data_IF_871657407387
#
_entry.id   IF_871657407387
#
_cell.length_a   1.000
_cell.length_b   1.000
_cell.length_c   1.000
_cell.angle_alpha   90.00
_cell.angle_beta   90.00
_cell.angle_gamma   90.00
#
_symmetry.space_group_name_H-M   'P 1'
#
loop_
_entity.id
_entity.type
_entity.pdbx_description
1 polymer ?
#
# COMPACT_ATOMS: atom_id res chain seq x y z
N UNK A 1 53.33 -4.14 56.83
CA UNK A 1 53.44 -2.59 57.12
C UNK A 1 52.12 -1.86 57.01
N UNK A 2 51.51 -1.31 57.52
CA UNK A 2 51.57 -0.54 59.03
C UNK A 2 49.71 -0.35 59.11
N UNK A 3 49.02 -0.54 59.95
CA UNK A 3 47.70 0.17 60.29
C UNK A 3 47.18 1.22 59.79
N UNK A 4 45.58 0.10 59.89
CA UNK A 4 44.43 0.35 60.77
C UNK A 4 44.62 2.16 60.98
N UNK A 5 43.30 2.64 60.64
CA UNK A 5 42.15 3.44 61.83
C UNK A 5 40.75 2.80 61.36
N UNK A 6 39.49 3.26 62.36
CA UNK A 6 38.20 3.04 62.87
C UNK A 6 37.48 3.96 62.95
N UNK A 7 35.95 3.75 62.22
CA UNK A 7 34.91 4.02 62.90
C UNK A 7 34.88 5.71 63.68
N UNK A 8 33.52 6.48 63.34
CA UNK A 8 32.26 5.46 64.10
C UNK A 8 31.51 6.03 63.31
N UNK A 9 29.72 5.21 63.67
CA UNK A 9 28.28 5.42 63.40
C UNK A 9 27.77 6.75 64.47
N UNK A 10 26.65 7.12 63.17
CA UNK A 10 25.82 8.14 63.93
C UNK A 10 24.50 7.40 63.13
N UNK A 11 23.47 6.86 64.26
CA UNK A 11 22.14 6.54 64.26
C UNK A 11 21.35 7.45 64.08
N UNK A 12 20.31 7.93 63.59
CA UNK A 12 19.38 8.53 63.52
C UNK A 12 18.13 7.82 63.40
N UNK A 13 16.98 7.44 64.25
CA UNK A 13 15.84 7.11 64.44
C UNK A 13 15.15 8.25 64.33
N UNK A 14 13.96 8.94 63.53
CA UNK A 14 13.22 9.48 63.49
C UNK A 14 11.95 8.72 63.15
N UNK A 15 11.22 8.21 64.15
CA UNK A 15 10.13 8.01 63.66
C UNK A 15 9.03 8.87 62.91
N UNK A 16 8.14 8.37 62.42
CA UNK A 16 7.08 9.73 61.74
C UNK A 16 5.59 8.52 61.41
N UNK A 17 4.33 8.77 61.81
CA UNK A 17 3.33 8.00 62.29
C UNK A 17 2.76 7.22 61.04
N UNK A 18 2.07 6.13 61.06
CA UNK A 18 1.17 5.62 60.41
C UNK A 18 -0.29 6.57 59.85
N UNK A 19 -0.11 6.89 58.96
CA UNK A 19 -1.02 7.91 58.37
C UNK A 19 -1.78 6.37 57.79
N UNK A 20 -2.89 5.34 57.72
CA UNK A 20 -3.92 4.89 57.08
C UNK A 20 -4.44 6.53 56.49
N UNK A 21 -4.33 6.64 55.80
CA UNK A 21 -5.24 7.66 54.92
C UNK A 21 -5.79 6.95 53.67
N UNK A 22 -6.86 6.74 53.63
CA UNK A 22 -7.48 6.08 52.52
C UNK A 22 -7.32 7.36 51.36
N UNK A 23 -5.98 6.27 50.75
CA UNK A 23 -5.62 7.22 49.35
C UNK A 23 -7.19 7.13 48.12
N UNK A 24 -7.91 7.87 47.90
CA UNK A 24 -9.55 7.73 47.14
C UNK A 24 -8.26 7.79 45.59
N UNK A 25 -8.82 6.86 45.12
CA UNK A 25 -7.79 6.02 43.38
C UNK A 25 -7.69 7.73 42.34
N UNK A 26 -6.22 7.73 42.23
CA UNK A 26 -6.27 9.07 41.38
C UNK A 26 -7.51 9.21 40.11
N UNK A 27 -7.54 10.16 39.57
CA UNK A 27 -8.34 10.56 38.54
C UNK A 27 -7.62 9.86 37.42
N UNK A 28 -7.87 8.69 36.67
CA UNK A 28 -7.90 8.52 35.40
C UNK A 28 -7.27 9.36 34.29
N UNK A 29 -6.15 9.39 34.16
CA UNK A 29 -5.56 9.80 32.99
C UNK A 29 -5.84 9.86 32.06
N UNK A 30 -6.39 11.27 31.19
CA UNK A 30 -7.44 11.77 30.21
C UNK A 30 -7.05 10.82 29.06
N UNK A 31 -7.82 9.56 28.32
CA UNK A 31 -7.80 8.96 27.36
C UNK A 31 -7.24 10.23 26.01
N UNK A 32 -6.19 9.82 25.44
CA UNK A 32 -5.46 10.64 24.41
C UNK A 32 -6.86 11.01 23.71
N UNK A 33 -7.43 11.85 22.78
CA UNK A 33 -8.34 11.99 22.28
C UNK A 33 -8.34 11.19 21.19
N UNK A 34 -9.69 10.03 21.14
CA UNK A 34 -9.63 9.28 19.62
C UNK A 34 -9.48 10.25 19.01
N UNK A 35 -8.50 9.52 17.91
CA UNK A 35 -7.77 10.50 16.61
C UNK A 35 -9.31 10.55 15.53
N UNK A 36 -10.25 11.35 15.87
CA UNK A 36 -11.51 11.57 14.79
C UNK A 36 -10.63 10.86 13.34
N UNK A 37 -11.73 10.12 13.04
CA UNK A 37 -11.36 9.31 11.68
C UNK A 37 -11.20 10.16 10.49
N UNK A 38 -9.93 10.11 10.22
CA UNK A 38 -9.64 10.89 8.85
C UNK A 38 -10.72 10.81 7.48
N UNK A 39 -10.88 9.57 7.17
CA UNK A 39 -11.77 9.42 6.52
C UNK A 39 -12.82 8.62 6.81
N UNK A 40 -13.66 8.31 6.10
CA UNK A 40 -15.46 6.97 6.36
C UNK A 40 -15.74 6.53 4.85
N UNK A 41 -15.74 5.29 5.56
CA UNK A 41 -16.29 4.26 3.95
C UNK A 41 -14.81 3.61 4.29
N UNK A 42 -15.16 2.86 3.00
CA UNK A 42 -13.98 1.83 2.15
C UNK A 42 -13.62 2.23 1.31
N UNK A 43 -12.33 2.23 1.23
CA UNK A 43 -11.29 2.27 -0.41
C UNK A 43 -11.39 0.52 -0.69
N UNK A 44 -12.39 0.28 -1.69
CA UNK A 44 -12.70 -0.71 -2.19
C UNK A 44 -11.19 -0.74 -3.50
N UNK A 45 -9.87 -1.40 -3.30
CA UNK A 45 -9.02 -1.50 -3.74
C UNK A 45 -9.20 -2.92 -4.54
N UNK A 46 -9.33 -2.57 -6.32
CA UNK A 46 -9.69 -3.81 -7.14
C UNK A 46 -8.62 -3.57 -8.22
N UNK A 47 -7.94 -5.04 -8.18
CA UNK A 47 -6.66 -5.31 -9.18
C UNK A 47 -7.30 -6.11 -10.26
N UNK A 48 -7.05 -6.13 -11.49
CA UNK A 48 -7.72 -6.91 -12.43
C UNK A 48 -6.26 -7.19 -13.25
N UNK A 49 -6.24 -8.38 -13.50
CA UNK A 49 -5.15 -9.01 -14.17
C UNK A 49 -5.68 -9.10 -15.49
N UNK A 50 -4.91 -8.87 -16.38
CA UNK A 50 -4.92 -8.99 -17.95
C UNK A 50 -4.01 -9.78 -18.73
N UNK A 51 -4.19 -11.26 -19.69
CA UNK A 51 -3.08 -11.96 -19.93
C UNK A 51 -2.94 -11.38 -21.87
N UNK A 52 -2.18 -11.23 -22.28
CA UNK A 52 -2.38 -11.77 -24.16
C UNK A 52 -2.85 -12.85 -23.93
N UNK A 53 -3.52 -13.41 -25.16
CA UNK A 53 -4.02 -14.56 -25.62
C UNK A 53 -2.76 -15.67 -25.66
N UNK A 54 -1.95 -15.24 -25.82
CA UNK A 54 -0.24 -16.36 -25.86
C UNK A 54 -0.40 -16.83 -24.47
N UNK A 55 -0.74 -15.83 -23.30
CA UNK A 55 -0.33 -15.78 -22.02
C UNK A 55 1.26 -15.68 -21.92
N UNK A 56 2.11 -14.99 -23.07
CA UNK A 56 3.09 -14.58 -23.08
C UNK A 56 3.39 -12.63 -22.09
N UNK A 57 2.50 -12.04 -22.24
CA UNK A 57 2.20 -11.03 -21.57
C UNK A 57 1.41 -10.66 -21.18
N UNK A 58 1.03 -10.34 -19.53
CA UNK A 58 0.16 -9.87 -18.89
C UNK A 58 0.55 -8.67 -18.19
N UNK A 59 -0.26 -7.87 -17.63
CA UNK A 59 -0.39 -7.12 -15.80
C UNK A 59 -1.56 -6.77 -15.98
N UNK A 60 -1.07 -6.20 -14.36
CA UNK A 60 -2.72 -5.71 -13.95
C UNK A 60 -2.98 -3.65 -13.92
N UNK A 61 -3.77 -3.55 -13.70
CA UNK A 61 -4.80 -2.71 -13.65
C UNK A 61 -5.42 -2.36 -12.18
N UNK A 62 -5.57 -1.16 -11.73
CA UNK A 62 -5.73 -0.66 -10.54
C UNK A 62 -6.65 0.80 -10.80
N UNK A 63 -6.92 1.22 -12.22
CA UNK A 63 -7.28 2.26 -12.48
C UNK A 63 -7.54 1.96 -14.05
N UNK A 64 -8.82 2.33 -14.58
CA UNK A 64 -8.74 2.18 -15.98
C UNK A 64 -7.53 3.27 -16.46
N UNK A 65 -7.21 2.95 -17.61
CA UNK A 65 -6.40 2.92 -19.01
C UNK A 65 -6.84 4.58 -19.54
N UNK A 66 -5.79 5.32 -19.56
CA UNK A 66 -6.34 6.83 -20.42
C UNK A 66 -7.63 6.85 -21.20
N UNK A 67 -7.65 5.51 -22.32
CA UNK A 67 -8.42 5.35 -23.34
C UNK A 67 -9.65 5.08 -22.54
N UNK A 68 -9.81 4.50 -21.54
CA UNK A 68 -10.88 3.81 -20.84
C UNK A 68 -10.94 2.39 -20.64
N UNK A 69 -10.23 1.62 -21.55
CA UNK A 69 -9.73 -0.03 -21.40
C UNK A 69 -9.34 -0.34 -19.95
N UNK A 70 -9.09 -1.22 -19.82
CA UNK A 70 -8.12 -2.50 -18.96
C UNK A 70 -8.91 -2.17 -16.88
N UNK A 71 -10.59 -1.17 -16.99
CA UNK A 71 -11.35 -0.82 -16.34
C UNK A 71 -11.34 -1.60 -15.03
N UNK A 72 -10.64 -1.14 -13.79
CA UNK A 72 -10.64 -2.01 -12.36
C UNK A 72 -12.06 -0.99 -11.52
N UNK A 73 -12.92 -1.75 -10.76
CA UNK A 73 -13.62 -1.51 -9.91
C UNK A 73 -13.53 -0.80 -8.87
N UNK A 74 -12.05 -0.28 -8.79
CA UNK A 74 -11.38 0.29 -7.54
C UNK A 74 -12.45 2.09 -6.99
N UNK A 75 -12.84 1.62 -5.81
CA UNK A 75 -13.96 2.87 -5.70
C UNK A 75 -13.99 3.28 -4.09
N UNK A 76 -14.88 4.38 -3.75
CA UNK A 76 -14.75 4.45 -2.03
C UNK A 76 -16.46 4.65 -2.20
N UNK A 77 -17.08 3.62 -1.02
CA UNK A 77 -17.89 3.17 -0.78
C UNK A 77 -18.60 3.04 0.92
N UNK A 78 -19.65 3.17 1.04
CA UNK A 78 -20.19 2.95 2.31
C UNK A 78 -19.80 0.62 2.97
N UNK A 79 -19.83 0.21 1.79
CA UNK A 79 -19.52 -1.22 1.96
C UNK A 79 -18.50 -1.96 1.37
N UNK A 80 -17.87 -3.04 2.27
CA UNK A 80 -16.76 -3.50 1.75
C UNK A 80 -17.17 -4.51 0.37
N UNK A 81 -16.27 -4.06 -0.49
CA UNK A 81 -16.58 -4.89 -1.67
C UNK A 81 -15.58 -6.67 -1.61
N UNK A 82 -16.56 -7.40 -1.40
CA UNK A 82 -16.29 -8.74 -1.60
C UNK A 82 -15.42 -9.43 -3.02
N UNK A 83 -16.27 -8.86 -4.03
CA UNK A 83 -15.92 -9.50 -5.54
C UNK A 83 -15.37 -8.42 -6.30
N UNK A 84 -14.37 -9.39 -6.78
CA UNK A 84 -13.46 -8.23 -8.11
C UNK A 84 -14.11 -8.35 -8.76
N UNK A 85 -14.26 -6.67 -9.64
CA UNK A 85 -14.75 -6.08 -10.87
C UNK A 85 -13.82 -6.06 -11.71
N UNK A 86 -14.02 -5.83 -12.94
CA UNK A 86 -12.89 -5.91 -14.16
C UNK A 86 -13.53 -5.24 -15.18
N UNK A 87 -12.55 -4.89 -16.01
CA UNK A 87 -13.38 -4.93 -17.62
C UNK A 87 -12.80 -5.83 -18.02
N UNK A 88 -13.57 -6.45 -19.53
CA UNK A 88 -13.33 -7.07 -20.24
C UNK A 88 -11.84 -7.10 -20.85
N UNK A 89 -11.48 -6.36 -20.88
CA UNK A 89 -9.95 -5.89 -21.79
C UNK A 89 -10.04 -5.15 -22.99
N UNK A 90 -9.40 -6.00 -24.15
CA UNK A 90 -9.66 -5.30 -25.31
C UNK A 90 -9.36 -6.10 -26.66
N UNK A 91 -9.70 -7.53 -26.68
CA UNK A 91 -9.50 -8.59 -27.39
C UNK A 91 -8.25 -8.81 -27.37
N UNK A 92 -7.04 -8.32 -27.47
CA UNK A 92 -5.28 -8.96 -27.45
C UNK A 92 -5.78 -9.55 -25.80
N UNK A 93 -5.85 -8.35 -25.04
CA UNK A 93 -6.05 -9.26 -23.37
C UNK A 93 -7.60 -9.38 -22.71
N UNK A 94 -6.89 -10.36 -22.29
CA UNK A 94 -8.69 -10.84 -21.54
C UNK A 94 -8.39 -10.91 -19.94
N UNK A 95 -9.27 -10.76 -19.08
CA UNK A 95 -9.28 -10.43 -17.91
C UNK A 95 -8.48 -12.01 -17.48
N UNK A 96 -8.11 -12.63 -16.01
CA UNK A 96 -7.60 -13.50 -15.49
C UNK A 96 -8.44 -13.46 -14.08
N UNK A 97 -9.86 -14.13 -13.78
CA UNK A 97 -10.38 -13.82 -12.52
C UNK A 97 -9.26 -14.29 -11.67
N UNK A 98 -8.95 -15.65 -11.57
CA UNK A 98 -8.23 -16.05 -10.34
C UNK A 98 -7.05 -15.26 -9.86
N UNK A 99 -5.85 -14.36 -10.96
CA UNK A 99 -5.67 -13.75 -10.49
C UNK A 99 -5.60 -12.06 -10.02
N UNK A 100 -6.90 -11.82 -10.42
CA UNK A 100 -7.70 -10.43 -10.23
C UNK A 100 -7.95 -10.66 -8.51
N UNK A 101 -8.47 -9.21 -8.06
CA UNK A 101 -8.77 -9.51 -6.40
C UNK A 101 -9.10 -8.09 -5.86
N UNK A 102 -10.10 -7.92 -4.73
CA UNK A 102 -10.39 -7.03 -4.21
C UNK A 102 -9.84 -7.04 -2.76
N UNK A 103 -9.20 -5.72 -2.07
CA UNK A 103 -9.28 -5.44 -0.77
C UNK A 103 -9.92 -4.33 -0.26
N UNK A 104 -11.12 -4.61 0.42
CA UNK A 104 -11.68 -3.35 0.89
C UNK A 104 -10.23 -2.94 2.45
N UNK A 105 -10.40 -1.66 2.25
CA UNK A 105 -10.18 -0.86 3.21
C UNK A 105 -10.42 -0.03 4.04
N UNK A 106 -10.52 -0.16 5.32
CA UNK A 106 -12.03 1.05 6.16
C UNK A 106 -11.19 1.87 6.75
N UNK A 107 -11.65 3.04 5.50
CA UNK A 107 -10.76 4.24 5.71
C UNK A 107 -10.90 5.08 7.60
N UNK A 108 -11.86 4.44 8.35
CA UNK A 108 -12.15 4.85 9.35
C UNK A 108 -10.74 3.97 10.17
N UNK A 109 -10.42 3.16 10.11
CA UNK A 109 -9.16 2.27 11.01
C UNK A 109 -7.67 3.12 11.10
N UNK A 110 -7.35 4.34 10.31
CA UNK A 110 -6.22 4.57 10.58
C UNK A 110 -6.44 5.97 9.83
N UNK A 111 -5.07 6.66 9.91
CA UNK A 111 -4.50 7.47 9.30
C UNK A 111 -4.04 7.79 8.06
N UNK A 112 -3.30 6.27 7.65
CA UNK A 112 -2.36 5.99 6.37
C UNK A 112 -3.32 4.75 5.63
N UNK A 113 -2.99 4.99 4.42
CA UNK A 113 -3.21 3.86 3.33
C UNK A 113 -1.81 3.87 2.79
N UNK A 114 -1.69 2.88 3.36
CA UNK A 114 -0.11 2.76 2.96
C UNK A 114 -0.19 1.28 1.47
N UNK A 115 0.44 2.08 0.52
CA UNK A 115 -0.28 1.38 -0.70
C UNK A 115 1.12 0.52 -0.89
N UNK A 116 1.37 -0.93 -0.70
CA UNK A 116 2.53 -1.94 -0.85
C UNK A 116 2.27 -2.27 -2.31
N UNK A 117 3.41 -2.30 -3.34
CA UNK A 117 3.67 -2.61 -4.69
C UNK A 117 4.41 -4.07 -4.87
N UNK A 118 4.14 -4.89 -4.75
CA UNK A 118 4.69 -5.63 -4.86
C UNK A 118 5.11 -6.49 -6.55
N UNK A 119 5.91 -6.68 -7.11
CA UNK A 119 6.25 -7.04 -8.08
C UNK A 119 6.98 -8.20 -8.61
N UNK A 120 6.79 -9.30 -9.39
CA UNK A 120 7.10 -10.90 -9.64
C UNK A 120 7.60 -10.53 -10.69
N UNK A 121 8.77 -11.15 -10.92
CA UNK A 121 9.31 -11.71 -12.55
C UNK A 121 8.79 -13.33 -12.40
N UNK A 122 8.83 -13.85 -13.61
CA UNK A 122 9.16 -15.32 -14.22
C UNK A 122 10.25 -15.09 -15.70
N UNK A 123 11.19 -16.19 -15.09
CA UNK A 123 11.96 -15.97 -15.87
C UNK A 123 11.86 -17.02 -17.13
N UNK A 124 10.40 -18.38 -16.85
CA UNK A 124 10.33 -18.90 -18.22
C UNK A 124 9.06 -18.14 -19.12
N UNK A 125 8.34 -16.77 -18.38
CA UNK A 125 7.69 -16.08 -19.45
C UNK A 125 8.10 -15.02 -19.20
N UNK A 126 9.76 -14.63 -18.98
CA UNK A 126 9.92 -13.29 -19.42
C UNK A 126 9.70 -11.71 -18.89
N UNK A 127 8.73 -12.21 -17.86
CA UNK A 127 7.39 -11.28 -18.01
C UNK A 127 7.60 -10.87 -16.31
N UNK A 128 7.47 -9.42 -15.96
CA UNK A 128 7.34 -8.52 -15.60
C UNK A 128 5.93 -8.73 -14.75
N UNK A 129 4.66 -8.74 -13.31
CA UNK A 129 3.70 -8.29 -12.82
C UNK A 129 3.80 -7.91 -11.36
N UNK A 130 2.76 -6.87 -10.90
CA UNK A 130 1.89 -5.92 -9.89
C UNK A 130 1.58 -6.78 -9.29
N UNK A 131 1.82 -6.77 -8.14
CA UNK A 131 0.25 -6.44 -6.91
C UNK A 131 0.57 -5.68 -6.16
N UNK A 132 -0.74 -5.24 -5.67
CA UNK A 132 -1.23 -3.82 -4.28
C UNK A 132 -2.10 -4.44 -4.05
N UNK A 133 -2.97 -5.69 -3.96
CA UNK A 133 -3.99 -6.57 -3.33
C UNK A 133 -3.86 -8.03 -3.90
N UNK A 134 -3.64 -8.94 -2.68
CA UNK A 134 -3.63 -10.51 -3.02
C UNK A 134 -4.79 -10.81 -3.89
N UNK A 135 -4.63 -11.70 -4.79
CA UNK A 135 -5.62 -12.42 -5.72
C UNK A 135 -6.40 -13.35 -4.87
N UNK A 136 -7.37 -13.20 -5.72
CA UNK A 136 -8.42 -14.34 -5.29
C UNK A 136 -8.29 -15.58 -5.09
N UNK A 137 -7.40 -16.08 -5.07
CA UNK A 137 -6.86 -17.36 -4.94
C UNK A 137 -5.73 -17.37 -3.33
N UNK A 138 -5.38 -15.91 -3.13
CA UNK A 138 -4.47 -16.04 -2.15
C UNK A 138 -2.71 -16.03 -2.51
N UNK A 139 -2.64 -16.17 -3.75
CA UNK A 139 -1.64 -15.76 -4.10
C UNK A 139 -0.67 -14.03 -4.42
N UNK A 140 0.28 -14.06 -4.48
CA UNK A 140 0.92 -12.51 -4.73
C UNK A 140 0.56 -11.74 -3.32
N UNK A 141 0.69 -11.96 -1.99
CA UNK A 141 0.14 -10.97 -1.32
C UNK A 141 0.93 -9.66 -1.27
N UNK A 142 -0.11 -8.31 -0.89
CA UNK A 142 0.83 -7.38 -1.07
C UNK A 142 0.17 -6.74 0.24
N UNK A 143 1.12 -6.15 1.21
CA UNK A 143 0.96 -5.43 2.46
C UNK A 143 0.21 -4.74 2.82
N UNK A 144 -0.93 -4.01 1.34
CA UNK A 144 -1.63 -2.93 1.26
C UNK A 144 -2.43 -2.96 2.70
N UNK A 145 -2.29 -1.43 3.80
CA UNK A 145 -3.44 -1.58 4.57
C UNK A 145 -3.79 0.02 4.87
N UNK A 146 -4.66 0.07 5.93
CA UNK A 146 -5.10 0.76 6.69
C UNK A 146 -4.74 1.28 7.75
N UNK A 147 -3.54 2.03 8.71
CA UNK A 147 -2.68 2.05 9.93
C UNK A 147 -3.31 3.56 10.25
N UNK A 148 -2.51 3.91 12.14
CA UNK A 148 -1.77 4.63 12.30
C UNK A 148 -0.59 5.31 12.25
N UNK A 149 0.39 4.14 11.41
CA UNK A 149 1.67 4.49 11.20
C UNK A 149 1.46 4.51 9.63
N UNK A 150 2.75 5.35 9.12
CA UNK A 150 3.24 5.34 7.88
C UNK A 150 4.20 4.05 7.47
N UNK A 151 4.06 3.27 6.79
CA UNK A 151 4.80 1.73 6.41
C UNK A 151 6.09 2.23 5.87
N UNK A 152 7.14 2.06 6.23
CA UNK A 152 8.47 2.41 5.36
C UNK A 152 8.97 1.33 5.07
N UNK A 153 8.55 0.25 4.62
CA UNK A 153 9.12 -1.02 4.57
C UNK A 153 8.09 -1.59 3.27
N UNK A 154 8.73 -1.97 2.20
CA UNK A 154 7.43 -3.23 1.61
C UNK A 154 7.33 -4.63 2.33
N UNK A 155 6.01 -4.71 1.43
CA UNK A 155 5.95 -6.22 2.45
C UNK A 155 5.07 -7.23 1.40
N UNK A 156 5.33 -7.61 1.07
CA UNK A 156 5.04 -9.17 -0.32
C UNK A 156 5.59 -10.52 0.02
N UNK A 157 4.43 -11.49 -0.72
CA UNK A 157 4.54 -12.24 -0.40
C UNK A 157 5.82 -13.21 -1.09
N UNK A 158 5.85 -14.21 -1.52
CA UNK A 158 7.44 -15.32 -1.93
C UNK A 158 6.88 -15.44 -3.94
N UNK A 159 5.54 -14.95 -3.76
CA UNK A 159 5.10 -15.56 -5.13
C UNK A 159 4.43 -17.29 -5.21
N UNK A 160 4.99 -17.83 -6.15
CA UNK A 160 4.16 -19.17 -6.38
C UNK A 160 4.69 -20.41 -7.37
N UNK A 161 6.46 -19.96 -7.31
CA UNK A 161 7.48 -20.43 -7.80
C UNK A 161 7.58 -20.40 -9.53
N UNK A 162 7.02 -20.28 -10.14
CA UNK A 162 7.23 -20.00 -11.40
C UNK A 162 7.14 -17.81 -11.77
N UNK A 163 7.33 -17.12 -10.36
CA UNK A 163 6.97 -15.93 -10.10
C UNK A 163 7.59 -15.83 -8.73
N UNK A 164 8.72 -14.82 -8.88
CA UNK A 164 9.65 -14.98 -8.27
C UNK A 164 9.67 -13.00 -7.29
N UNK A 165 9.17 -12.57 -6.43
CA UNK A 165 9.35 -11.35 -5.90
C UNK A 165 10.68 -10.41 -6.10
N UNK A 166 10.27 -9.38 -6.84
CA UNK A 166 11.52 -8.53 -7.41
C UNK A 166 11.84 -7.39 -6.09
N UNK A 167 12.64 -8.10 -5.27
CA UNK A 167 12.34 -6.75 -4.11
C UNK A 167 12.88 -5.14 -4.36
N UNK A 168 13.88 -4.78 -4.95
CA UNK A 168 14.35 -3.96 -5.88
C UNK A 168 13.40 -2.93 -6.77
N UNK A 169 12.47 -3.53 -7.25
CA UNK A 169 11.11 -3.12 -8.17
C UNK A 169 9.98 -2.72 -7.24
N UNK A 170 9.70 -3.32 -5.85
CA UNK A 170 8.87 -3.44 -5.21
C UNK A 170 9.13 -2.24 -3.98
N UNK A 171 7.95 -1.66 -3.54
CA UNK A 171 7.94 -0.25 -2.90
C UNK A 171 6.69 -0.03 -1.95
N UNK A 172 6.38 0.91 -1.06
CA UNK A 172 5.91 0.90 -0.50
C UNK A 172 5.05 2.21 -0.50
N UNK A 173 4.09 3.09 -0.54
CA UNK A 173 3.59 4.42 -0.54
C UNK A 173 2.63 4.93 0.64
N UNK A 174 3.21 5.73 1.98
CA UNK A 174 2.19 5.60 3.09
C UNK A 174 1.25 7.16 2.78
N UNK A 175 -0.36 6.65 2.61
CA UNK A 175 -1.16 7.93 2.32
C UNK A 175 -1.98 8.71 3.28
N UNK A 176 -1.11 10.19 3.88
CA UNK A 176 -1.86 10.46 5.08
C UNK A 176 -3.08 11.10 4.62
N UNK A 177 -4.23 10.77 5.30
CA UNK A 177 -5.50 10.44 4.44
C UNK A 177 -6.02 11.95 5.53
N UNK A 178 -5.48 12.81 6.21
CA UNK A 178 -5.75 14.21 6.75
C UNK A 178 -5.60 14.83 5.83
N UNK A 179 -4.04 15.22 5.04
CA UNK A 179 -3.48 15.88 4.22
C UNK A 179 -4.26 16.64 2.57
N UNK A 180 -5.69 15.99 2.73
CA UNK A 180 -6.17 16.54 1.53
C UNK A 180 -8.06 15.35 1.23
N UNK A 181 -8.54 15.28 0.35
CA UNK A 181 -9.71 14.86 0.30
C UNK A 181 -10.21 14.02 -0.84
N UNK A 182 -8.72 13.98 -1.43
CA UNK A 182 -8.86 12.74 -2.74
C UNK A 182 -7.57 12.17 -2.77
N UNK A 183 -8.09 10.81 -2.42
CA UNK A 183 -6.52 9.85 -3.08
C UNK A 183 -7.10 9.84 -4.30
N UNK A 184 -5.63 10.42 -5.23
CA UNK A 184 -5.20 10.25 -6.92
C UNK A 184 -4.60 9.14 -6.75
N UNK A 185 -5.08 8.58 -7.45
CA UNK A 185 -4.12 6.81 -7.41
C UNK A 185 -3.87 7.16 -9.36
N UNK A 186 -2.52 7.34 -8.98
CA UNK A 186 -2.07 7.24 -10.19
C UNK A 186 -1.78 5.69 -10.61
N UNK A 187 -1.55 4.98 -12.48
CA UNK A 187 -0.97 4.14 -12.50
C UNK A 187 -0.15 4.05 -13.96
N UNK A 188 0.85 3.95 -14.04
CA UNK A 188 1.57 3.88 -14.75
C UNK A 188 2.14 2.86 -16.04
N UNK A 189 2.05 2.70 -16.65
CA UNK A 189 2.46 1.69 -17.51
C UNK A 189 3.73 2.11 -18.58
N UNK A 190 4.21 0.43 -18.44
CA UNK A 190 5.53 0.79 -19.53
C UNK A 190 5.87 -0.35 -20.05
N UNK A 191 6.42 -0.76 -21.48
CA UNK A 191 6.48 -1.62 -21.98
C UNK A 191 7.79 -1.92 -22.36
N UNK A 192 8.54 -3.25 -22.56
CA UNK A 192 9.52 -3.69 -22.98
C UNK A 192 9.46 -4.22 -24.35
N UNK A 193 9.93 -4.05 -25.50
CA UNK A 193 10.03 -4.63 -26.75
C UNK A 193 11.18 -5.49 -26.92
N UNK A 194 12.05 -5.27 -25.86
CA UNK A 194 12.89 -6.93 -25.92
C UNK A 194 12.59 -8.13 -25.49
N UNK A 195 11.80 -7.81 -23.99
CA UNK A 195 11.29 -9.25 -23.46
C UNK A 195 9.29 -9.27 -24.15
N UNK A 196 8.77 -8.29 -24.91
CA UNK A 196 7.34 -8.15 -24.72
C UNK A 196 6.80 -8.26 -23.63
N UNK A 197 7.28 -7.24 -22.61
CA UNK A 197 6.22 -7.37 -21.79
C UNK A 197 5.91 -5.88 -20.89
N UNK A 198 4.56 -5.71 -20.85
CA UNK A 198 4.02 -4.83 -19.94
C UNK A 198 4.20 -4.52 -18.52
N UNK A 199 4.76 -3.44 -17.63
CA UNK A 199 4.83 -3.16 -16.35
C UNK A 199 4.06 -2.25 -15.83
N UNK A 200 3.16 -2.61 -14.83
CA UNK A 200 2.89 -1.37 -14.32
C UNK A 200 2.89 -0.66 -12.75
N UNK A 201 3.31 0.46 -12.31
CA UNK A 201 3.26 0.62 -10.92
C UNK A 201 2.15 1.74 -10.44
N UNK A 202 2.05 1.82 -9.30
CA UNK A 202 1.17 2.68 -8.56
C UNK A 202 1.55 3.50 -7.51
N UNK A 203 3.20 2.90 -7.64
CA UNK A 203 4.35 4.06 -6.41
C UNK A 203 5.46 3.78 -6.64
N UNK A 204 6.38 4.48 -6.49
CA UNK A 204 7.93 4.22 -6.95
C UNK A 204 8.36 3.28 -6.55
N UNK A 205 9.44 2.55 -7.34
CA UNK A 205 9.93 1.32 -7.08
C UNK A 205 10.88 2.03 -5.71
N UNK A 206 11.75 0.68 -4.74
CA UNK A 206 12.65 1.21 -4.14
C UNK A 206 13.96 1.97 -4.36
N UNK A 207 14.22 1.48 -5.43
CA UNK A 207 15.42 2.71 -6.22
C UNK A 207 14.92 3.79 -6.74
N UNK A 208 13.65 3.95 -6.96
CA UNK A 208 13.16 4.77 -7.22
C UNK A 208 12.61 5.57 -8.60
N UNK A 209 13.06 4.47 -9.02
CA UNK A 209 12.52 4.26 -10.93
C UNK A 209 10.65 4.13 -10.98
N UNK A 210 10.27 4.12 -12.04
CA UNK A 210 8.96 3.37 -12.60
C UNK A 210 7.89 4.77 -11.63
N UNK A 211 8.57 5.65 -11.09
CA UNK A 211 7.74 6.35 -9.99
C UNK A 211 6.32 6.68 -10.91
N UNK A 212 4.85 6.61 -9.90
CA UNK A 212 3.33 7.29 -10.28
C UNK A 212 3.43 8.06 -9.22
N UNK A 213 2.20 9.51 -9.82
CA UNK A 213 2.08 10.78 -8.60
C UNK A 213 1.13 10.14 -8.17
N UNK A 214 0.58 9.04 -7.25
CA UNK A 214 -0.09 8.47 -6.66
C UNK A 214 -0.05 9.59 -4.87
N UNK A 215 -0.82 10.32 -5.11
CA UNK A 215 -0.86 10.60 -3.89
C UNK A 215 -1.90 11.27 -2.63
N UNK A 216 -2.46 12.10 -1.67
CA UNK A 216 -3.69 12.53 -1.03
C UNK A 216 -3.29 14.12 -1.42
N UNK A 217 -4.77 14.90 -1.93
CA UNK A 217 -4.69 15.78 -2.17
C UNK A 217 -6.01 16.98 -1.85
N UNK A 218 -5.75 18.26 -1.60
CA UNK A 218 -7.41 18.81 -1.54
C UNK A 218 -8.46 18.86 -3.25
N UNK A 219 -7.51 18.34 -4.42
CA UNK A 219 -7.99 18.43 -5.65
C UNK A 219 -7.65 16.77 -6.41
N UNK A 220 -8.74 16.70 -7.04
CA UNK A 220 -8.83 15.78 -8.10
C UNK A 220 -8.17 16.06 -8.93
N UNK A 221 -7.23 14.92 -9.15
CA UNK A 221 -6.51 14.56 -10.54
C UNK A 221 -6.58 14.14 -11.41
N UNK A 222 -6.53 14.89 -12.70
CA UNK A 222 -7.48 14.48 -13.88
C UNK A 222 -6.07 14.16 -15.04
N UNK A 223 -5.29 14.05 -14.69
CA UNK A 223 -4.26 13.20 -15.84
C UNK A 223 -2.93 13.13 -14.69
N UNK A 224 -2.59 11.46 -15.29
CA UNK A 224 -1.81 10.25 -15.09
C UNK A 224 -0.51 11.97 -15.22
N UNK A 225 0.20 11.63 -13.70
CA UNK A 225 1.79 11.76 -13.70
C UNK A 225 2.42 10.74 -13.86
N UNK A 226 3.51 10.31 -14.39
CA UNK A 226 4.04 9.10 -14.38
C UNK A 226 5.76 9.64 -14.63
N UNK A 227 6.60 8.70 -13.99
CA UNK A 227 8.39 9.15 -14.34
C UNK A 227 8.44 8.08 -15.25
N UNK A 228 9.57 8.54 -15.70
CA UNK A 228 10.68 7.69 -16.61
C UNK A 228 10.74 6.41 -16.07
N UNK A 229 10.60 5.66 -17.23
CA UNK A 229 11.16 3.96 -17.22
C UNK A 229 12.99 4.13 -17.16
N UNK A 230 13.25 3.15 -17.62
CA UNK A 230 14.75 2.93 -17.37
C UNK A 230 15.37 2.24 -18.38
N UNK A 231 15.06 2.41 -19.52
CA UNK A 231 15.53 2.62 -20.70
C UNK A 231 15.21 1.06 -21.17
N UNK A 232 14.95 0.09 -21.00
CA UNK A 232 14.24 -1.31 -21.22
C UNK A 232 13.18 -1.22 -21.35
N UNK A 233 12.59 -0.43 -20.28
CA UNK A 233 10.77 -0.08 -20.53
C UNK A 233 10.64 1.31 -20.76
N UNK A 234 9.92 1.15 -21.80
CA UNK A 234 9.50 2.44 -22.01
C UNK A 234 7.97 3.11 -21.84
N UNK A 235 7.71 4.44 -21.27
CA UNK A 235 6.18 5.00 -20.73
C UNK A 235 5.39 4.75 -21.73
N UNK A 236 4.08 3.66 -21.42
CA UNK A 236 2.65 3.94 -22.08
C UNK A 236 1.97 4.49 -21.91
N UNK A 237 1.49 6.11 -22.02
CA UNK A 237 0.42 6.94 -21.96
C UNK A 237 -0.64 6.65 -22.13
N UNK A 238 -1.39 6.00 -23.02
CA UNK A 238 -2.34 5.56 -22.99
C UNK A 238 -2.93 4.65 -22.47
N UNK A 239 -1.98 3.69 -21.77
CA UNK A 239 -2.29 2.56 -21.00
C UNK A 239 -2.27 2.80 -19.27
N UNK A 240 -1.70 3.97 -19.40
CA UNK A 240 -1.55 4.64 -17.85
C UNK A 240 -2.63 5.52 -17.61
N UNK A 241 -3.01 5.50 -16.12
CA UNK A 241 -4.12 6.45 -16.24
C UNK A 241 -4.18 6.99 -14.58
N UNK A 242 -5.36 7.62 -14.35
CA UNK A 242 -5.74 8.12 -12.85
C UNK A 242 -7.01 8.17 -12.33
N UNK A 243 -7.45 7.85 -11.27
CA UNK A 243 -8.58 7.81 -10.71
C UNK A 243 -8.29 8.60 -8.79
N UNK A 244 -8.96 9.76 -9.37
CA UNK A 244 -9.38 10.30 -8.37
C UNK A 244 -10.73 9.64 -7.29
N UNK A 245 -10.39 9.62 -5.67
CA UNK A 245 -11.26 8.64 -5.25
C UNK A 245 -11.19 9.98 -3.84
N UNK A 246 -12.87 10.29 -3.72
CA UNK A 246 -13.17 11.30 -2.78
C UNK A 246 -13.25 10.22 -1.32
N UNK A 247 -12.54 10.73 -0.32
CA UNK A 247 -12.04 10.02 1.09
C UNK A 247 -13.27 10.67 2.57
N UNK A 248 -13.13 12.16 2.17
CA UNK A 248 -14.08 12.66 3.47
C UNK A 248 -15.36 12.92 3.05
#
# INVERSE_FOLDING_TARGET
MIRRVWRPAVAAAVGVCAFVGMAAPAPAAPQPPQARAAASGYLNLHQCMYYSSSATNHFSTVVPSSDGRFAAGTNVSGTADSQVSCGAGDGNYQVVPILSGVKALNLASGRYVNIHQCVYYSSSATNHFTTVVPSSDGRFAAGTNVSNTADSQVSCGAGDGNYQLVPILSGVKALDLTSGRYVNLHQCMYYSSSASNHFSTVVPSSDGRFAAGTNVSNTADSQVTCGAGDGNYQLVPILSGVKALAVT
#
